data_IF_926643375593
#
_entry.id   IF_926643375593
#
_cell.length_a   1.000
_cell.length_b   1.000
_cell.length_c   1.000
_cell.angle_alpha   90.00
_cell.angle_beta   90.00
_cell.angle_gamma   90.00
#
_symmetry.space_group_name_H-M   'P 1'
#
loop_
_entity.id
_entity.type
_entity.pdbx_description
1 polymer ?
#
# COMPACT_ATOMS: atom_id res chain seq x y z
N UNK A 1 15.41 22.38 5.76
CA UNK A 1 14.23 21.41 6.59
C UNK A 1 12.66 22.02 6.46
N UNK A 2 11.92 21.58 5.19
CA UNK A 2 11.19 22.01 5.04
C UNK A 2 9.83 21.21 5.99
N UNK A 3 8.88 21.47 6.63
CA UNK A 3 7.61 20.77 7.10
C UNK A 3 6.62 21.09 6.66
N UNK A 4 5.68 20.04 5.90
CA UNK A 4 4.15 20.40 5.45
C UNK A 4 3.33 19.57 6.29
N UNK A 5 2.62 19.87 6.84
CA UNK A 5 1.18 19.94 8.10
C UNK A 5 -0.44 20.36 6.79
N UNK A 6 -1.06 19.23 6.79
CA UNK A 6 -2.97 19.25 6.75
C UNK A 6 -3.39 18.18 7.60
N UNK A 7 -4.61 18.98 7.77
CA UNK A 7 -5.51 17.46 8.45
C UNK A 7 -6.60 17.57 7.44
N UNK A 8 -7.35 16.63 7.48
CA UNK A 8 -8.20 15.72 6.55
C UNK A 8 -9.55 15.07 7.27
N UNK A 9 -10.32 14.98 6.79
CA UNK A 9 -11.41 14.56 7.31
C UNK A 9 -12.00 13.46 6.49
N UNK A 10 -12.27 11.88 7.09
CA UNK A 10 -12.11 10.62 6.59
C UNK A 10 -13.14 10.29 6.67
N UNK A 11 -13.57 8.90 6.39
CA UNK A 11 -14.78 8.09 6.85
C UNK A 11 -13.85 6.78 7.85
N UNK A 12 -14.71 6.73 8.83
CA UNK A 12 -14.12 5.13 9.52
C UNK A 12 -14.23 4.20 9.37
N UNK A 13 -13.41 3.05 8.57
CA UNK A 13 -14.79 1.74 8.62
C UNK A 13 -14.82 1.23 10.42
N UNK A 14 -15.72 0.24 10.25
CA UNK A 14 -15.75 -0.35 11.52
C UNK A 14 -14.85 -1.40 11.78
N UNK A 15 -14.02 -1.84 12.41
CA UNK A 15 -12.71 -2.58 13.05
C UNK A 15 -13.79 -3.86 12.38
N UNK A 16 -14.88 -4.55 13.28
CA UNK A 16 -15.07 -5.77 13.37
C UNK A 16 -15.43 -6.31 11.36
N UNK A 17 -15.76 -5.16 10.71
CA UNK A 17 -16.19 -4.92 9.35
C UNK A 17 -14.95 -4.98 8.38
N UNK A 18 -13.82 -4.54 8.61
CA UNK A 18 -12.72 -4.75 8.28
C UNK A 18 -11.80 -5.97 8.11
N UNK A 19 -11.91 -6.24 9.60
CA UNK A 19 -11.54 -7.89 10.23
C UNK A 19 -11.86 -9.26 9.13
N UNK A 20 -13.53 -9.07 9.05
CA UNK A 20 -14.45 -9.54 8.23
C UNK A 20 -13.76 -9.92 7.09
N UNK A 21 -13.53 -8.60 6.38
CA UNK A 21 -12.87 -8.37 5.01
C UNK A 21 -11.74 -9.06 4.66
N UNK A 22 -10.79 -8.59 5.43
CA UNK A 22 -9.74 -9.44 5.86
C UNK A 22 -9.49 -11.15 5.96
N UNK A 23 -10.30 -11.52 6.51
CA UNK A 23 -11.07 -13.02 6.45
C UNK A 23 -11.53 -13.42 5.04
N UNK A 24 -12.11 -12.74 4.72
CA UNK A 24 -12.36 -13.21 3.38
C UNK A 24 -11.85 -13.15 1.95
N UNK A 25 -10.97 -12.08 2.57
CA UNK A 25 -9.65 -11.92 0.83
C UNK A 25 -8.46 -13.57 1.50
N UNK A 26 -8.24 -13.62 2.17
CA UNK A 26 -7.73 -14.89 2.88
C UNK A 26 -8.19 -16.39 2.89
N UNK A 27 -8.94 -16.31 2.45
CA UNK A 27 -10.53 -17.55 2.65
C UNK A 27 -10.08 -17.58 1.24
N UNK A 28 -10.53 -16.56 0.81
CA UNK A 28 -10.13 -16.87 -1.25
C UNK A 28 -9.21 -17.13 -1.28
N UNK A 29 -8.00 -16.60 -0.85
CA UNK A 29 -6.51 -16.70 -1.29
C UNK A 29 -6.22 -18.53 -0.80
N UNK A 30 -6.28 -18.88 0.10
CA UNK A 30 -6.36 -20.08 0.73
C UNK A 30 -7.03 -21.05 0.15
N UNK A 31 -8.25 -21.04 -0.43
CA UNK A 31 -9.17 -21.81 -1.59
C UNK A 31 -8.41 -21.91 -2.91
N UNK A 32 -7.39 -21.70 -2.98
CA UNK A 32 -7.26 -21.55 -4.42
C UNK A 32 -5.67 -22.43 -4.04
N UNK A 33 -5.84 -23.54 -5.61
CA UNK A 33 -4.99 -24.20 -5.93
C UNK A 33 -3.98 -24.60 -6.85
N UNK A 34 -2.85 -25.38 -6.94
CA UNK A 34 -2.17 -24.93 -8.39
C UNK A 34 -2.75 -26.26 -8.79
N UNK A 35 -2.37 -26.37 -10.13
CA UNK A 35 -2.85 -26.95 -11.03
C UNK A 35 -2.05 -27.25 -12.28
N UNK A 36 -1.42 -27.80 -12.13
CA UNK A 36 0.34 -28.12 -12.84
C UNK A 36 0.90 -26.48 -12.23
N UNK A 37 1.31 -25.29 -13.29
CA UNK A 37 1.89 -24.26 -13.13
C UNK A 37 0.56 -23.57 -13.16
N UNK A 38 -0.61 -23.64 -13.36
CA UNK A 38 -1.74 -22.56 -13.25
C UNK A 38 -2.01 -22.76 -11.70
N UNK A 39 -2.63 -21.38 -11.31
CA UNK A 39 -3.80 -21.44 -9.83
C UNK A 39 -4.77 -21.10 -10.08
N UNK A 40 -5.72 -21.84 -9.98
CA UNK A 40 -7.12 -22.11 -10.16
C UNK A 40 -7.51 -21.74 -8.87
N UNK A 41 -8.87 -20.99 -8.89
CA UNK A 41 -10.17 -20.81 -7.92
C UNK A 41 -11.07 -22.15 -7.39
N UNK A 42 -11.60 -22.45 -6.10
CA UNK A 42 -12.45 -23.50 -6.08
C UNK A 42 -12.93 -24.01 -7.18
N UNK A 43 -13.47 -23.01 -8.14
CA UNK A 43 -14.92 -23.53 -9.27
C UNK A 43 -14.01 -24.03 -10.13
N UNK A 44 -12.48 -24.08 -10.41
CA UNK A 44 -11.97 -24.66 -11.27
C UNK A 44 -11.29 -23.49 -12.42
N UNK A 45 -12.06 -22.55 -12.14
CA UNK A 45 -11.50 -20.97 -12.76
C UNK A 45 -9.70 -20.60 -12.91
N UNK A 46 -8.77 -20.42 -13.68
CA UNK A 46 -7.42 -19.83 -13.55
C UNK A 46 -7.50 -18.78 -13.41
N UNK A 47 -6.30 -18.15 -12.42
CA UNK A 47 -6.44 -16.70 -12.36
C UNK A 47 -5.37 -16.62 -13.41
N UNK A 48 -5.79 -15.55 -14.43
CA UNK A 48 -5.15 -15.03 -15.35
C UNK A 48 -3.64 -14.42 -15.31
N UNK A 49 -2.77 -14.62 -15.91
CA UNK A 49 -1.41 -14.07 -15.81
C UNK A 49 -1.28 -14.68 -14.66
N UNK A 50 -1.21 -15.46 -13.53
CA UNK A 50 -0.80 -16.20 -12.38
C UNK A 50 0.45 -17.60 -12.50
N UNK A 51 1.29 -17.48 -12.54
CA UNK A 51 1.95 -18.60 -12.91
C UNK A 51 2.61 -19.17 -11.75
N UNK A 52 2.82 -20.39 -11.27
CA UNK A 52 3.59 -20.67 -10.21
C UNK A 52 4.96 -22.13 -11.09
N UNK A 53 5.86 -21.12 -11.11
CA UNK A 53 7.43 -21.29 -11.52
C UNK A 53 8.25 -22.46 -10.61
N UNK A 54 7.79 -21.96 -9.26
CA UNK A 54 8.93 -22.29 -8.29
C UNK A 54 7.93 -23.40 -7.17
N UNK A 55 8.52 -24.35 -6.78
CA UNK A 55 7.58 -24.50 -5.33
C UNK A 55 6.50 -25.12 -4.75
N UNK A 56 6.09 -24.92 -4.20
CA UNK A 56 4.87 -25.52 -3.42
C UNK A 56 3.75 -23.83 -3.39
N UNK A 57 2.26 -24.28 -4.07
CA UNK A 57 1.59 -23.11 -4.09
C UNK A 57 1.25 -22.84 -2.17
N UNK A 58 1.49 -21.38 -1.92
CA UNK A 58 1.29 -20.86 -0.73
C UNK A 58 2.20 -21.29 0.19
N UNK A 59 3.85 -22.06 -0.19
CA UNK A 59 4.24 -22.48 0.83
C UNK A 59 6.20 -21.56 0.73
N UNK A 60 6.41 -21.32 1.60
CA UNK A 60 7.62 -20.30 1.71
C UNK A 60 8.72 -21.03 0.64
N UNK A 61 9.38 -20.54 -0.10
CA UNK A 61 9.79 -20.46 -0.90
C UNK A 61 9.51 -20.66 -2.59
N UNK A 62 7.90 -20.94 -2.60
CA UNK A 62 7.06 -20.74 -3.87
C UNK A 62 7.33 -19.35 -4.31
N UNK A 63 7.30 -19.78 -5.74
CA UNK A 63 7.91 -18.48 -7.07
C UNK A 63 6.84 -18.36 -8.01
N UNK A 64 6.02 -17.19 -7.78
CA UNK A 64 4.96 -16.88 -9.02
C UNK A 64 5.26 -15.94 -10.32
N UNK A 65 5.12 -15.96 -11.01
CA UNK A 65 5.09 -14.92 -12.15
C UNK A 65 3.70 -14.54 -12.96
N UNK A 66 4.19 -14.01 -12.73
CA UNK A 66 2.33 -12.29 -13.64
C UNK A 66 3.03 -11.47 -14.44
N UNK A 67 2.33 -11.28 -15.81
CA UNK A 67 2.29 -10.26 -16.75
C UNK A 67 1.55 -9.43 -15.91
N UNK A 68 1.92 -7.84 -15.95
CA UNK A 68 1.37 -6.64 -15.83
C UNK A 68 0.79 -6.09 -17.27
N UNK A 69 -0.16 -5.41 -17.58
CA UNK A 69 -0.33 -4.50 -18.76
C UNK A 69 0.85 -4.33 -19.85
N UNK A 70 1.57 -3.64 -18.92
CA UNK A 70 2.89 -2.49 -19.37
C UNK A 70 4.05 -3.53 -19.22
N UNK A 71 3.82 -4.69 -18.59
CA UNK A 71 5.70 -5.47 -18.55
C UNK A 71 5.67 -6.00 -19.37
N UNK A 72 7.27 -5.99 -20.09
CA UNK A 72 7.69 -6.52 -20.92
C UNK A 72 8.40 -8.36 -20.56
N UNK A 73 8.66 -8.11 -19.48
CA UNK A 73 9.25 -9.04 -18.66
C UNK A 73 8.37 -9.46 -17.18
N UNK A 74 7.77 -10.83 -17.05
CA UNK A 74 7.02 -10.98 -16.12
C UNK A 74 7.40 -10.74 -14.56
N UNK A 75 6.78 -10.16 -13.97
CA UNK A 75 6.95 -9.56 -12.43
C UNK A 75 7.08 -11.21 -11.43
N UNK A 76 8.05 -11.07 -10.57
CA UNK A 76 8.04 -12.43 -9.76
C UNK A 76 7.46 -11.87 -8.37
N UNK A 77 6.89 -12.81 -8.15
CA UNK A 77 6.47 -13.03 -6.21
C UNK A 77 6.91 -14.17 -5.73
N UNK A 78 7.80 -14.07 -4.97
CA UNK A 78 8.23 -14.56 -3.69
C UNK A 78 7.33 -14.80 -2.35
N UNK A 79 6.88 -16.01 -1.99
CA UNK A 79 6.80 -16.17 -0.52
C UNK A 79 7.53 -16.49 0.29
N UNK A 80 8.16 -15.73 1.54
CA UNK A 80 8.95 -16.19 2.16
C UNK A 80 8.30 -16.59 3.48
N UNK A 81 7.08 -15.74 3.94
CA UNK A 81 6.70 -16.59 4.98
C UNK A 81 5.02 -16.71 5.02
N UNK A 82 4.43 -17.71 5.05
CA UNK A 82 3.17 -18.08 4.89
C UNK A 82 2.32 -18.78 6.14
N UNK A 83 1.88 -18.29 7.29
CA UNK A 83 1.19 -18.56 8.20
C UNK A 83 0.26 -17.38 8.96
N UNK A 84 -0.83 -18.01 8.36
CA UNK A 84 -2.63 -17.00 8.54
C UNK A 84 -2.68 -16.66 9.68
N UNK A 85 -2.89 -17.44 10.74
CA UNK A 85 -2.81 -17.03 12.27
C UNK A 85 -1.28 -15.94 13.30
N UNK A 86 -0.54 -15.61 12.11
CA UNK A 86 0.50 -14.42 12.59
C UNK A 86 1.23 -14.34 11.57
N UNK A 87 1.68 -14.61 10.44
CA UNK A 87 2.72 -14.03 9.68
C UNK A 87 2.46 -14.28 8.17
N UNK A 88 2.39 -13.43 7.31
CA UNK A 88 2.13 -13.51 5.77
C UNK A 88 3.61 -12.62 5.70
N UNK A 89 4.58 -12.74 4.52
CA UNK A 89 5.53 -11.92 4.04
C UNK A 89 5.45 -12.75 2.36
N UNK A 90 5.88 -11.47 1.83
CA UNK A 90 5.99 -11.77 0.35
C UNK A 90 6.79 -11.00 -0.23
N UNK A 91 8.01 -11.39 -1.67
CA UNK A 91 8.78 -9.88 -1.71
C UNK A 91 8.43 -10.12 -3.45
N UNK A 92 8.16 -9.21 -4.09
CA UNK A 92 8.07 -8.69 -5.66
C UNK A 92 9.19 -8.24 -6.05
N UNK A 93 9.61 -8.63 -6.99
CA UNK A 93 10.45 -8.38 -8.19
C UNK A 93 10.06 -8.05 -9.13
N UNK A 94 10.14 -6.70 -9.48
CA UNK A 94 9.55 -6.12 -10.70
C UNK A 94 10.67 -5.79 -11.51
N UNK A 95 10.38 -5.98 -13.18
CA UNK A 95 11.33 -5.59 -13.80
C UNK A 95 11.06 -5.11 -15.49
N UNK A 96 11.26 -4.08 -15.89
CA UNK A 96 10.89 -3.78 -16.92
C UNK A 96 12.40 -3.07 -17.42
N UNK A 97 12.27 -2.49 -19.18
CA UNK A 97 13.15 -2.17 -19.61
C UNK A 97 13.89 -0.98 -19.41
N UNK A 98 12.97 0.12 -18.93
CA UNK A 98 13.35 1.16 -17.80
C UNK A 98 13.73 0.92 -16.33
N UNK A 99 13.28 0.22 -15.90
CA UNK A 99 13.81 0.14 -14.55
C UNK A 99 13.77 -0.85 -13.83
N UNK A 100 14.28 -1.25 -12.43
CA UNK A 100 14.21 -2.92 -12.13
C UNK A 100 13.74 -2.40 -10.48
N UNK A 101 12.66 -2.78 -9.62
CA UNK A 101 12.52 -3.06 -8.41
C UNK A 101 12.60 -3.90 -7.27
N UNK A 102 12.38 -4.08 -6.42
CA UNK A 102 12.03 -5.06 -5.61
C UNK A 102 11.12 -4.61 -4.62
N UNK A 103 10.28 -4.76 -3.96
CA UNK A 103 9.25 -4.94 -2.96
C UNK A 103 9.10 -6.10 -1.77
N UNK A 104 9.13 -5.62 -0.20
CA UNK A 104 9.04 -6.75 0.33
C UNK A 104 7.36 -6.07 0.97
N UNK A 105 6.31 -7.06 1.24
CA UNK A 105 5.79 -6.40 2.47
C UNK A 105 5.49 -7.88 3.58
N UNK A 106 4.86 -7.40 4.26
CA UNK A 106 4.84 -8.20 5.63
C UNK A 106 3.76 -7.73 6.36
N UNK A 107 2.96 -8.54 6.59
CA UNK A 107 1.39 -8.23 7.34
C UNK A 107 1.51 -9.24 8.53
N UNK A 108 1.15 -8.77 9.76
CA UNK A 108 0.51 -9.28 11.09
C UNK A 108 -0.13 -9.76 11.48
N UNK A 109 -0.64 -10.54 11.33
CA UNK A 109 -2.24 -11.41 12.39
C UNK A 109 -3.11 -11.08 10.96
N UNK A 110 -2.57 -12.00 9.82
CA UNK A 110 -3.27 -11.13 8.48
C UNK A 110 -5.16 -11.45 8.59
N UNK A 111 -5.71 -12.48 9.37
CA UNK A 111 -7.11 -12.17 10.18
C UNK A 111 -7.74 -10.99 11.04
N UNK A 112 -6.39 -11.08 11.40
CA UNK A 112 -7.31 -9.34 12.44
C UNK A 112 -5.93 -8.32 12.06
N UNK A 113 -5.71 -7.55 11.08
CA UNK A 113 -4.26 -7.22 10.84
C UNK A 113 -4.14 -6.50 11.82
N UNK A 114 -2.88 -6.43 12.52
CA UNK A 114 -1.82 -5.72 13.44
C UNK A 114 -0.72 -4.75 12.75
N UNK A 115 -0.01 -5.07 12.11
CA UNK A 115 0.84 -4.47 11.18
C UNK A 115 0.98 -4.97 9.97
N UNK A 116 1.26 -3.56 8.70
CA UNK A 116 1.73 -3.85 7.64
C UNK A 116 2.69 -3.23 7.50
N UNK A 117 4.10 -4.24 7.53
CA UNK A 117 5.61 -3.28 6.43
C UNK A 117 5.53 -3.37 5.10
N UNK A 118 5.82 -1.98 4.38
CA UNK A 118 6.55 -2.45 3.14
C UNK A 118 8.00 -1.69 2.39
N UNK A 119 8.82 -2.19 2.28
CA UNK A 119 10.15 -1.87 1.83
C UNK A 119 10.09 -2.42 0.51
N UNK A 120 10.76 -1.20 -0.49
CA UNK A 120 10.97 -1.23 -1.68
C UNK A 120 12.10 -0.56 -1.74
N UNK A 121 12.82 -1.07 -3.19
CA UNK A 121 13.78 -0.10 -3.99
C UNK A 121 13.82 -0.09 -5.41
N UNK A 122 14.00 1.05 -5.62
CA UNK A 122 14.02 1.31 -7.85
C UNK A 122 15.51 1.47 -7.75
N UNK A 123 15.18 1.02 -8.80
CA UNK A 123 16.56 1.33 -9.96
C UNK A 123 16.12 1.59 -11.24
N UNK A 124 16.38 3.03 -11.97
CA UNK A 124 16.31 3.05 -13.33
C UNK A 124 17.21 2.14 -13.90
N UNK A 125 17.33 2.75 -15.32
CA UNK A 125 17.69 1.40 -16.32
C UNK A 125 19.53 1.72 -16.14
N UNK A 126 20.11 -0.25 -16.81
CA UNK A 126 21.00 -0.36 -16.09
C UNK A 126 22.34 0.63 -17.57
N UNK A 127 23.13 0.91 -16.39
CA UNK A 127 24.02 2.07 -17.00
C UNK A 127 23.57 3.51 -17.03
N UNK A 128 22.21 3.95 -16.36
CA UNK A 128 22.14 5.43 -15.67
C UNK A 128 22.58 5.34 -14.61
N UNK A 129 23.23 6.20 -13.94
CA UNK A 129 23.84 6.15 -13.04
C UNK A 129 23.33 6.41 -11.74
N UNK A 130 24.12 6.46 -10.84
CA UNK A 130 23.28 6.78 -8.89
C UNK A 130 22.22 7.91 -9.21
N UNK A 131 21.86 8.67 -9.87
CA UNK A 131 20.43 9.32 -9.79
C UNK A 131 19.22 8.60 -9.63
N UNK A 132 19.06 7.82 -10.41
CA UNK A 132 17.56 6.32 -10.50
C UNK A 132 17.52 5.60 -9.46
N UNK A 133 18.03 5.84 -8.05
CA UNK A 133 18.25 5.08 -6.83
C UNK A 133 16.62 5.61 -5.83
N UNK A 134 15.83 5.20 -5.89
CA UNK A 134 14.77 5.25 -5.04
C UNK A 134 14.75 4.04 -3.97
N UNK A 135 14.68 4.45 -2.45
CA UNK A 135 14.46 3.10 -1.92
C UNK A 135 13.27 3.68 -0.89
N UNK A 136 11.93 3.32 -0.28
CA UNK A 136 11.60 3.98 0.81
C UNK A 136 11.03 2.76 1.77
N UNK A 137 10.50 3.08 2.55
CA UNK A 137 9.64 2.05 3.94
C UNK A 137 8.63 2.57 4.41
N UNK A 138 7.15 1.85 4.25
CA UNK A 138 6.00 2.34 4.84
C UNK A 138 5.91 1.67 6.28
N UNK A 139 5.69 1.77 7.20
CA UNK A 139 4.54 1.15 7.87
C UNK A 139 3.38 1.45 9.03
N UNK A 140 2.46 0.63 8.54
CA UNK A 140 1.37 1.51 9.50
C UNK A 140 1.27 0.10 10.70
N UNK A 141 0.75 0.16 11.84
CA UNK A 141 0.30 -0.13 12.65
C UNK A 141 -1.14 -0.03 13.10
N UNK A 142 -1.64 -1.19 12.82
CA UNK A 142 -3.37 -1.01 13.06
C UNK A 142 -3.82 -0.89 14.32
N UNK A 143 -3.19 -1.43 15.26
CA UNK A 143 -3.37 -1.51 16.57
C UNK A 143 -2.67 -0.05 17.49
N UNK A 144 -2.18 0.62 17.29
CA UNK A 144 -1.84 2.02 17.13
C UNK A 144 -2.69 3.10 16.31
N UNK A 145 -3.26 2.51 15.29
CA UNK A 145 -3.55 3.30 14.84
C UNK A 145 -5.55 3.48 15.29
N UNK A 146 -5.93 2.10 15.40
CA UNK A 146 -7.34 2.41 16.36
C UNK A 146 -7.30 2.77 17.98
N UNK A 147 -6.08 2.65 18.18
CA UNK A 147 -5.64 3.37 20.11
C UNK A 147 -6.24 4.41 19.75
N UNK A 148 -5.33 5.10 18.87
CA UNK A 148 -5.42 7.00 18.34
C UNK A 148 -6.70 7.52 18.24
N UNK A 149 -7.16 6.41 17.34
CA UNK A 149 -8.67 7.03 16.56
C UNK A 149 -9.76 7.01 17.70
N UNK A 150 -9.31 6.15 18.41
CA UNK A 150 -10.21 6.12 19.73
C UNK A 150 -10.35 6.94 21.23
N UNK A 151 -9.28 7.75 21.14
CA UNK A 151 -8.90 8.86 21.87
C UNK A 151 -9.79 9.95 21.83
N UNK A 152 -10.29 10.70 23.20
CA UNK A 152 -11.20 11.74 23.49
C UNK A 152 -10.74 12.97 22.03
N UNK A 153 -11.68 13.91 21.92
CA UNK A 153 -11.54 15.03 21.56
C UNK A 153 -10.92 16.21 22.54
N UNK A 154 -9.48 16.55 21.99
CA UNK A 154 -8.29 17.15 22.89
C UNK A 154 -7.27 16.38 23.38
N UNK A 155 -7.67 15.32 23.59
CA UNK A 155 -6.52 14.33 23.93
C UNK A 155 -5.33 14.90 23.18
N UNK A 156 -4.15 14.70 24.49
CA UNK A 156 -2.79 14.85 23.19
C UNK A 156 -2.27 13.81 22.23
N UNK A 157 -1.98 14.22 21.03
CA UNK A 157 -1.69 13.37 19.94
C UNK A 157 -0.40 12.24 20.34
N UNK A 158 -0.68 10.62 20.03
CA UNK A 158 -0.06 9.98 20.45
C UNK A 158 0.95 10.45 19.95
N UNK A 159 2.24 10.12 20.95
CA UNK A 159 4.18 10.23 20.50
C UNK A 159 4.42 10.14 19.08
N UNK A 160 4.52 8.68 19.44
CA UNK A 160 4.60 7.89 17.70
C UNK A 160 3.42 7.86 16.34
N UNK A 161 3.39 8.41 15.47
CA UNK A 161 2.72 8.33 14.69
C UNK A 161 2.28 6.67 13.66
N UNK A 162 1.12 5.91 13.95
CA UNK A 162 0.83 4.87 13.60
C UNK A 162 1.10 4.49 12.27
N UNK A 163 1.28 5.20 11.74
CA UNK A 163 1.51 5.42 10.14
C UNK A 163 2.70 6.44 9.80
N UNK A 164 3.43 5.47 9.25
CA UNK A 164 4.86 6.12 8.51
C UNK A 164 5.13 5.72 7.18
N UNK A 165 5.49 7.02 6.24
CA UNK A 165 6.67 6.26 5.04
C UNK A 165 8.18 7.53 5.03
N UNK A 166 9.13 6.54 4.97
CA UNK A 166 9.92 6.90 4.50
C UNK A 166 10.97 7.08 3.18
N UNK A 167 10.85 7.87 2.45
CA UNK A 167 11.42 7.74 1.12
C UNK A 167 13.19 8.11 1.16
N UNK A 168 13.98 7.72 0.41
CA UNK A 168 15.52 7.84 0.70
C UNK A 168 15.45 8.16 -0.93
N UNK A 169 16.23 9.23 -1.26
CA UNK A 169 16.65 9.46 -2.90
C UNK A 169 18.22 10.09 -2.83
N UNK A 170 18.79 10.15 -4.13
CA UNK A 170 20.08 10.70 -3.55
C UNK A 170 20.58 12.04 -3.07
N UNK A 171 19.43 12.96 -3.29
CA UNK A 171 18.96 14.02 -3.30
C UNK A 171 18.41 14.71 -1.85
N UNK A 172 17.85 13.74 -1.02
CA UNK A 172 16.98 13.79 0.24
C UNK A 172 16.26 12.81 0.66
N UNK A 173 15.84 12.75 1.76
CA UNK A 173 14.87 11.92 2.64
C UNK A 173 13.23 12.86 2.93
N UNK A 174 12.47 12.06 2.43
CA UNK A 174 11.32 12.80 3.14
C UNK A 174 10.41 11.40 3.75
N UNK A 175 10.20 12.29 4.64
CA UNK A 175 9.22 11.11 6.12
C UNK A 175 7.60 12.00 6.13
N UNK A 176 6.58 11.04 5.79
CA UNK A 176 5.20 11.25 5.94
C UNK A 176 4.67 10.52 6.70
N UNK A 177 4.18 11.09 8.02
CA UNK A 177 3.18 10.35 9.29
C UNK A 177 1.98 10.89 9.00
N UNK A 178 1.20 9.71 9.78
CA UNK A 178 -0.14 9.80 9.62
C UNK A 178 -0.35 9.64 11.35
N UNK A 179 -1.15 10.19 11.77
CA UNK A 179 -1.99 10.47 12.78
C UNK A 179 -3.20 10.89 12.92
N UNK A 180 -4.05 9.34 13.53
CA UNK A 180 -5.94 9.44 13.38
C UNK A 180 -6.24 10.34 14.43
N UNK A 181 -7.57 10.94 14.30
CA UNK A 181 -8.05 11.55 15.67
C UNK A 181 -9.76 11.10 15.50
N UNK A 182 -10.42 10.86 16.43
CA UNK A 182 -11.76 10.94 16.65
C UNK A 182 -12.54 11.80 15.72
N UNK A 183 -13.26 12.35 14.92
CA UNK A 183 -13.94 13.45 14.46
C UNK A 183 -15.29 13.52 14.87
N UNK A 184 -15.63 12.58 14.74
CA UNK A 184 -17.54 12.27 15.49
C UNK A 184 -17.66 11.12 15.20
N UNK A 185 -18.96 10.85 15.08
CA UNK A 185 -19.38 8.87 14.79
C UNK A 185 -19.21 8.82 12.82
N UNK A 186 -18.55 7.50 13.17
CA UNK A 186 -17.81 7.16 11.68
C UNK A 186 -17.02 8.36 10.81
N UNK A 187 -15.83 9.20 11.63
CA UNK A 187 -15.33 10.72 11.22
C UNK A 187 -14.13 10.10 12.08
N UNK A 188 -12.86 10.45 11.40
CA UNK A 188 -11.18 10.53 11.65
C UNK A 188 -11.14 11.69 11.02
N UNK A 189 -10.23 12.61 11.83
CA UNK A 189 -9.60 13.72 11.71
C UNK A 189 -8.40 12.95 11.18
N UNK A 190 -7.78 13.04 10.06
CA UNK A 190 -6.05 12.46 9.84
C UNK A 190 -5.27 14.00 9.78
N UNK A 191 -4.34 13.67 10.97
CA UNK A 191 -3.18 14.72 10.64
C UNK A 191 -1.94 14.44 9.69
N UNK A 192 -1.75 14.84 8.83
CA UNK A 192 -0.83 14.46 7.68
C UNK A 192 0.38 15.63 7.82
N UNK A 193 1.45 15.02 8.11
CA UNK A 193 2.97 15.74 8.16
C UNK A 193 4.00 15.30 6.85
N UNK A 194 4.38 15.88 6.26
CA UNK A 194 5.25 15.72 5.61
C UNK A 194 6.61 16.35 6.28
N UNK A 195 8.31 15.60 6.12
CA UNK A 195 8.94 16.23 6.77
C UNK A 195 9.72 16.36 5.34
N UNK A 196 10.91 17.24 4.65
CA UNK A 196 12.11 16.67 3.89
C UNK A 196 13.30 17.25 3.91
N UNK A 197 14.24 16.34 4.09
CA UNK A 197 15.21 16.75 4.22
C UNK A 197 16.59 16.99 3.25
N UNK A 198 16.91 17.72 2.40
CA UNK A 198 18.06 17.63 1.49
C UNK A 198 19.35 17.38 2.10
N UNK A 199 20.20 16.93 0.71
CA UNK A 199 21.46 15.96 1.68
C UNK A 199 21.92 17.06 1.31
N UNK A 200 23.27 17.18 1.88
CA UNK A 200 24.82 17.87 2.28
C UNK A 200 24.79 19.15 1.72
N UNK A 201 25.39 18.81 0.37
CA UNK A 201 25.99 20.04 -0.81
C UNK A 201 24.44 20.72 -0.95
N UNK A 202 23.34 20.22 -1.57
CA UNK A 202 22.32 20.77 -1.78
C UNK A 202 21.51 21.46 -0.66
N UNK A 203 21.79 21.30 0.46
CA UNK A 203 20.92 21.85 1.50
C UNK A 203 20.57 23.44 1.17
N UNK A 204 21.44 24.42 0.77
CA UNK A 204 21.29 25.90 0.47
C UNK A 204 20.69 25.58 -0.91
N UNK A 205 20.58 25.68 -2.15
CA UNK A 205 20.00 25.42 -2.87
C UNK A 205 18.63 24.98 -2.68
N UNK A 206 18.52 23.49 -2.57
CA UNK A 206 16.90 22.74 -1.93
C UNK A 206 16.06 24.36 -1.06
N UNK A 207 16.73 24.37 -0.03
CA UNK A 207 16.41 25.68 1.04
C UNK A 207 15.95 26.45 0.31
N UNK A 208 16.61 27.22 -0.95
CA UNK A 208 16.24 28.22 -1.50
C UNK A 208 14.92 28.00 -2.93
N UNK A 209 15.59 26.85 -3.57
CA UNK A 209 14.24 26.27 -4.03
C UNK A 209 12.63 26.02 -3.86
N UNK A 210 12.96 25.17 -2.46
CA UNK A 210 11.61 25.47 -1.47
C UNK A 210 11.19 26.97 -0.85
N UNK A 211 11.87 27.42 -0.75
CA UNK A 211 11.66 29.10 -0.25
C UNK A 211 10.70 29.32 -1.31
N UNK A 212 11.42 29.59 -2.83
CA UNK A 212 10.53 29.87 -3.87
C UNK A 212 9.45 29.23 -4.00
N UNK A 213 9.81 27.69 -3.95
CA UNK A 213 8.53 27.35 -4.34
C UNK A 213 7.40 27.42 -3.35
N UNK A 214 7.51 27.85 -2.45
CA UNK A 214 6.75 27.68 -0.85
C UNK A 214 5.28 27.34 -0.72
N UNK A 215 4.75 28.97 -1.64
CA UNK A 215 3.36 28.53 -1.80
C UNK A 215 2.99 27.64 -2.90
N UNK A 216 3.36 27.27 -3.86
CA UNK A 216 2.60 26.43 -4.96
C UNK A 216 2.94 25.08 -4.20
N UNK A 217 3.70 24.57 -3.00
CA UNK A 217 4.33 23.77 -2.87
C UNK A 217 3.03 23.15 -1.86
N UNK A 218 2.61 24.17 -0.99
CA UNK A 218 1.98 23.93 0.39
C UNK A 218 0.98 24.24 -0.62
N UNK A 219 -0.18 24.94 -1.69
CA UNK A 219 -1.18 24.25 -2.10
C UNK A 219 -1.22 22.96 -2.88
N UNK A 220 -0.40 22.69 -3.48
CA UNK A 220 -0.30 21.28 -4.35
C UNK A 220 0.20 19.95 -3.26
N UNK A 221 0.22 20.43 -2.00
CA UNK A 221 0.15 19.02 -0.80
C UNK A 221 -0.99 19.25 -0.21
N UNK A 222 -1.53 20.44 0.20
CA UNK A 222 -2.91 20.46 0.30
C UNK A 222 -3.87 19.86 -0.67
N UNK A 223 -4.10 20.23 -1.99
CA UNK A 223 -4.95 19.64 -2.99
C UNK A 223 -4.64 17.99 -3.01
N UNK A 224 -2.80 17.57 -3.23
CA UNK A 224 -3.06 16.25 -3.09
C UNK A 224 -3.52 15.30 -1.74
N UNK A 225 -3.65 16.24 -0.57
CA UNK A 225 -3.83 15.24 0.09
C UNK A 225 -5.62 15.21 0.93
N UNK A 226 -6.29 16.50 -0.05
CA UNK A 226 -7.78 16.79 -0.13
C UNK A 226 -8.14 15.79 -1.00
N UNK A 227 -7.38 15.40 -2.12
CA UNK A 227 -7.85 14.33 -3.08
C UNK A 227 -7.77 13.09 -2.95
N UNK A 228 -6.81 12.65 -2.05
CA UNK A 228 -6.34 11.30 -1.66
C UNK A 228 -7.43 10.87 -0.39
N UNK A 229 -7.78 11.90 0.07
CA UNK A 229 -9.34 12.05 1.61
C UNK A 229 -10.79 11.87 1.00
N UNK A 230 -10.52 12.44 -0.38
CA UNK A 230 -11.79 12.21 -1.13
C UNK A 230 -12.30 10.62 -2.03
N UNK A 231 -10.97 10.40 -2.75
CA UNK A 231 -10.81 8.62 -3.47
C UNK A 231 -10.90 7.92 -2.23
N UNK A 232 -10.25 7.85 -0.74
CA UNK A 232 -10.78 7.09 0.49
C UNK A 232 -11.90 7.15 0.65
N UNK A 233 -13.07 8.51 0.74
CA UNK A 233 -14.16 8.06 1.43
C UNK A 233 -15.03 7.66 -0.07
N UNK A 234 -15.26 7.91 -1.37
CA UNK A 234 -15.43 7.34 -2.07
C UNK A 234 -15.30 5.62 -2.23
N UNK A 235 -13.96 5.34 -1.98
CA UNK A 235 -14.22 3.83 -2.06
C UNK A 235 -14.43 3.43 -0.91
N UNK A 236 -14.25 4.04 0.55
CA UNK A 236 -14.84 3.23 1.36
C UNK A 236 -16.63 3.36 1.57
N UNK A 237 -16.71 4.24 1.03
CA UNK A 237 -18.25 4.40 0.42
C UNK A 237 -19.05 3.39 0.33
N UNK A 238 -18.11 3.05 -0.69
CA UNK A 238 -18.74 1.49 -1.85
C UNK A 238 -18.44 0.28 -1.30
N UNK A 239 -17.17 0.24 -0.34
CA UNK A 239 -17.35 -0.77 -0.02
C UNK A 239 -18.25 -1.08 1.56
N UNK A 240 -18.67 0.11 2.18
CA UNK A 240 -19.51 0.17 3.10
C UNK A 240 -21.29 -0.31 2.42
N UNK A 241 -21.04 0.01 1.46
CA UNK A 241 -22.81 0.03 0.97
C UNK A 241 -22.95 -1.42 0.40
N UNK A 242 -21.79 -2.49 0.54
CA UNK A 242 -21.60 -3.46 -0.02
C UNK A 242 -22.03 -4.77 0.74
N UNK A 243 -22.49 -5.68 1.36
CA UNK A 243 -22.34 -7.10 2.12
C UNK A 243 -21.14 -7.80 1.87
N UNK A 244 -21.17 -8.84 2.80
CA UNK A 244 -20.23 -9.99 2.71
C UNK A 244 -19.77 -10.52 1.50
N UNK A 245 -21.36 -11.05 1.27
CA UNK A 245 -21.39 -12.00 0.10
C UNK A 245 -21.23 -11.40 -1.36
N UNK A 246 -21.82 -10.07 -1.37
CA UNK A 246 -21.07 -9.56 -2.48
C UNK A 246 -19.95 -8.70 -2.72
N UNK A 247 -19.24 -8.52 -1.18
CA UNK A 247 -17.75 -8.49 -1.69
C UNK A 247 -16.95 -9.78 -1.73
N UNK A 248 -17.24 -10.98 -1.70
CA UNK A 248 -16.48 -12.38 -1.92
C UNK A 248 -17.16 -12.21 -3.26
N UNK A 249 -18.28 -12.06 -3.53
CA UNK A 249 -18.17 -12.46 -5.10
C UNK A 249 -17.32 -11.54 -5.92
N UNK A 250 -17.59 -10.22 -5.72
CA UNK A 250 -16.55 -9.48 -6.23
C UNK A 250 -15.14 -9.54 -6.52
N UNK A 251 -14.71 -10.01 -4.77
CA UNK A 251 -12.82 -10.55 -4.83
C UNK A 251 -12.84 -11.58 -5.96
N UNK A 252 -13.92 -12.93 -5.91
CA UNK A 252 -14.10 -14.30 -6.73
C UNK A 252 -13.40 -13.78 -8.21
N UNK A 253 -14.54 -12.59 -8.47
CA UNK A 253 -14.85 -12.23 -10.15
C UNK A 253 -13.35 -11.18 -10.60
N UNK A 254 -12.47 -10.45 -9.96
CA UNK A 254 -11.55 -9.59 -9.78
C UNK A 254 -10.58 -10.63 -9.58
N UNK A 255 -10.22 -12.02 -9.27
CA UNK A 255 -9.75 -12.64 -9.36
C UNK A 255 -9.28 -13.16 -10.79
N UNK A 256 -10.67 -13.44 -11.69
CA UNK A 256 -10.29 -13.79 -12.88
C UNK A 256 -10.66 -13.15 -13.98
N UNK A 257 -10.70 -11.43 -13.69
CA UNK A 257 -10.63 -11.04 -14.94
C UNK A 257 -9.17 -10.47 -15.06
N UNK A 258 -9.19 -10.48 -16.68
CA UNK A 258 -7.92 -10.12 -17.18
C UNK A 258 -7.94 -9.02 -17.28
N UNK A 259 -6.31 -8.40 -17.01
CA UNK A 259 -5.83 -7.14 -16.75
C UNK A 259 -6.67 -5.92 -17.91
N UNK A 260 -6.66 -6.47 -19.19
CA UNK A 260 -6.95 -5.59 -19.99
C UNK A 260 -8.17 -5.61 -20.22
N UNK A 261 -9.51 -6.07 -19.14
CA UNK A 261 -10.67 -5.57 -19.15
C UNK A 261 -10.91 -4.28 -18.13
N UNK A 262 -10.00 -4.23 -17.44
CA UNK A 262 -10.12 -3.07 -16.38
C UNK A 262 -9.88 -2.00 -16.79
N UNK A 263 -9.35 -1.60 -18.09
CA UNK A 263 -8.86 -0.37 -18.42
C UNK A 263 -9.98 0.21 -19.02
N UNK A 264 -11.01 0.04 -19.19
CA UNK A 264 -11.82 0.38 -20.03
C UNK A 264 -13.16 0.71 -19.18
N UNK A 265 -13.12 1.56 -18.03
CA UNK A 265 -14.11 1.92 -16.94
C UNK A 265 -14.40 3.33 -18.34
N UNK A 266 -15.64 3.66 -17.89
CA UNK A 266 -16.49 4.87 -18.24
C UNK A 266 -15.45 6.15 -18.33
N UNK A 267 -15.51 6.71 -19.52
CA UNK A 267 -14.29 8.00 -19.73
C UNK A 267 -15.78 9.08 -18.99
#
# INVERSE_FOLDING_TARGET
MTRLHHTVTVRAPERERLDAYAGLVWDLVESTRAQGRSVVLPDGRAVPGLTLVRGHHLRPGARYESHGPDSGEPDTTVIREWRRGSVIAVEQLMRSPESSGRMALRLRSPDRPASLEVAGRLRGPEGSGSPHRLSGRASLDLAAWWAAAALAPGAPPVARAPATVRLKHRLGVARLSLRPRRAGPGLWHVDVTVVVHGRLLLRPVAAFALLLAGVPLRRGFRSSVEEAAGRWNEALGRFLAKDLDELRAELTESAVARPDETADGPR
#
